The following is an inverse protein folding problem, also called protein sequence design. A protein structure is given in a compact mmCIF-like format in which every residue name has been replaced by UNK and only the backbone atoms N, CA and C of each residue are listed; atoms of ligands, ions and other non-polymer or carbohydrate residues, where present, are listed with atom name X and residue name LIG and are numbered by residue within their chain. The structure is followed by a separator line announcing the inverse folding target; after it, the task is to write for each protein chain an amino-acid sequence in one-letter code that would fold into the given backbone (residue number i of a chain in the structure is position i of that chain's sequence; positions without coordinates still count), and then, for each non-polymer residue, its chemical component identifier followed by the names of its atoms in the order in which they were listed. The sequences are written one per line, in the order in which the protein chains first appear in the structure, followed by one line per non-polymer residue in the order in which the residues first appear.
data_IF_630850380764
#
_entry.id   IF_630850380764
#
_cell.length_a   1.000
_cell.length_b   1.000
_cell.length_c   1.000
_cell.angle_alpha   90.00
_cell.angle_beta   90.00
_cell.angle_gamma   90.00
#
_symmetry.space_group_name_H-M   'P 1'
#
loop_
_entity.id
_entity.type
_entity.pdbx_description
1 polymer ?
#
# COMPACT_ATOMS: atom_id res chain seq x y z
N UNK A 1 -26.52 20.73 -10.09
CA UNK A 1 -27.54 21.61 -10.18
C UNK A 1 -27.20 22.92 -11.06
N UNK A 2 -26.25 23.26 -10.86
CA UNK A 2 -26.16 24.72 -11.04
C UNK A 2 -25.57 24.67 -12.92
N UNK A 3 -25.48 23.90 -13.08
CA UNK A 3 -25.51 23.92 -14.78
C UNK A 3 -26.51 23.33 -15.63
N UNK A 4 -28.10 23.46 -15.31
CA UNK A 4 -28.76 22.95 -15.95
C UNK A 4 -28.92 21.98 -17.01
N UNK A 5 -28.18 21.15 -16.79
CA UNK A 5 -28.38 19.46 -17.04
C UNK A 5 -29.10 18.58 -15.59
N UNK A 6 -30.16 18.08 -16.38
CA UNK A 6 -30.66 17.12 -15.65
C UNK A 6 -30.15 16.24 -14.92
N UNK A 7 -30.50 15.85 -13.63
CA UNK A 7 -29.79 15.17 -12.74
C UNK A 7 -29.64 13.68 -13.55
N UNK A 8 -28.72 12.74 -12.92
CA UNK A 8 -27.96 11.49 -13.53
C UNK A 8 -29.11 10.63 -13.90
N UNK A 9 -30.21 10.71 -12.55
CA UNK A 9 -31.25 9.62 -12.50
C UNK A 9 -32.16 10.21 -13.59
N UNK A 10 -31.95 11.17 -14.42
CA UNK A 10 -33.24 11.44 -15.36
C UNK A 10 -32.82 11.12 -16.87
N UNK A 11 -31.48 10.53 -16.89
CA UNK A 11 -30.83 10.31 -18.12
C UNK A 11 -32.20 9.18 -18.28
N UNK A 12 -31.95 8.74 -19.99
CA UNK A 12 -32.83 7.64 -20.47
C UNK A 12 -32.65 6.37 -19.86
N UNK A 13 -31.34 5.97 -19.72
CA UNK A 13 -31.12 5.07 -19.36
C UNK A 13 -31.19 4.44 -17.94
N UNK A 14 -31.02 5.71 -16.50
CA UNK A 14 -31.23 5.28 -15.60
C UNK A 14 -32.66 5.92 -15.15
N UNK A 15 -33.61 6.20 -16.52
CA UNK A 15 -35.24 6.80 -16.08
C UNK A 15 -35.76 5.14 -15.71
N UNK A 16 -35.38 4.24 -16.15
CA UNK A 16 -36.12 2.89 -15.54
C UNK A 16 -36.29 2.68 -14.06
N UNK A 17 -36.91 2.91 -12.98
CA UNK A 17 -37.23 2.64 -11.38
C UNK A 17 -37.87 1.79 -11.68
N UNK A 18 -37.16 0.52 -11.18
CA UNK A 18 -38.20 -0.61 -10.35
C UNK A 18 -38.05 -0.06 -8.96
N UNK A 19 -39.72 -0.95 -8.83
CA UNK A 19 -40.01 -1.04 -7.39
C UNK A 19 -38.85 -1.36 -6.23
N UNK A 20 -38.80 -1.31 -5.34
CA UNK A 20 -37.18 -1.76 -4.36
C UNK A 20 -38.41 -2.78 -3.63
N UNK A 21 -39.49 -2.88 -3.53
CA UNK A 21 -40.29 -4.09 -3.84
C UNK A 21 -41.07 -4.15 -4.18
N UNK A 22 -40.65 -5.45 -4.96
CA UNK A 22 -40.42 -6.69 -4.54
C UNK A 22 -38.94 -6.85 -5.00
N UNK A 23 -38.59 -6.37 -5.95
CA UNK A 23 -37.72 -6.44 -7.29
C UNK A 23 -35.81 -6.58 -6.32
N UNK A 24 -35.73 -5.34 -5.25
CA UNK A 24 -34.36 -5.53 -4.47
C UNK A 24 -34.41 -6.50 -3.24
N UNK A 25 -35.69 -6.61 -2.41
CA UNK A 25 -35.96 -6.92 -1.29
C UNK A 25 -35.45 -8.73 -1.34
N UNK A 26 -36.51 -8.99 -2.44
CA UNK A 26 -35.97 -10.65 -2.99
C UNK A 26 -34.85 -10.81 -3.37
N UNK A 27 -34.03 -9.95 -4.14
CA UNK A 27 -32.61 -10.42 -4.31
C UNK A 27 -31.44 -10.22 -3.01
N UNK A 28 -31.54 -8.77 -2.44
CA UNK A 28 -31.16 -9.21 -1.10
C UNK A 28 -31.37 -10.30 -0.29
N UNK A 29 -32.74 -10.64 -0.35
CA UNK A 29 -32.78 -11.85 0.65
C UNK A 29 -32.45 -13.75 -0.14
N UNK A 30 -32.27 -13.33 -1.52
CA UNK A 30 -31.63 -14.25 -2.05
C UNK A 30 -29.99 -14.46 -1.90
N UNK A 31 -29.51 -13.32 -1.74
CA UNK A 31 -27.88 -13.22 -1.59
C UNK A 31 -27.36 -13.39 -0.45
N UNK A 32 -28.51 -12.96 0.64
CA UNK A 32 -28.26 -13.42 1.87
C UNK A 32 -28.44 -14.96 2.36
N UNK A 33 -29.30 -15.83 2.02
CA UNK A 33 -29.52 -17.17 2.06
C UNK A 33 -28.07 -17.54 1.00
N UNK A 34 -27.80 -17.24 0.55
CA UNK A 34 -26.38 -17.75 -0.76
C UNK A 34 -25.46 -17.46 0.30
N UNK A 35 -25.44 -16.22 0.94
CA UNK A 35 -23.86 -16.12 1.58
C UNK A 35 -24.15 -16.77 3.22
N UNK A 36 -25.66 -16.97 3.72
CA UNK A 36 -25.57 -18.02 4.60
C UNK A 36 -24.99 -19.15 4.89
N UNK A 37 -25.23 -19.75 3.75
CA UNK A 37 -25.53 -21.08 3.03
C UNK A 37 -23.73 -21.44 2.95
N UNK A 38 -23.12 -20.51 2.35
CA UNK A 38 -21.80 -20.44 2.12
C UNK A 38 -21.18 -20.57 3.35
N UNK A 39 -21.23 -19.58 4.19
CA UNK A 39 -20.54 -19.63 5.84
C UNK A 39 -20.95 -20.82 6.01
N UNK A 40 -22.07 -21.10 6.46
CA UNK A 40 -22.21 -22.63 7.33
C UNK A 40 -21.47 -23.76 6.55
N UNK A 41 -21.57 -23.63 5.39
CA UNK A 41 -20.42 -24.94 4.49
C UNK A 41 -19.54 -24.74 5.09
N UNK A 42 -18.75 -23.19 4.53
CA UNK A 42 -17.49 -23.28 4.90
C UNK A 42 -16.88 -23.73 6.37
N UNK A 43 -17.87 -22.98 7.01
CA UNK A 43 -17.44 -23.51 8.97
C UNK A 43 -17.42 -25.09 9.04
N UNK A 44 -18.68 -25.87 8.61
CA UNK A 44 -18.15 -27.60 8.24
C UNK A 44 -17.33 -27.43 7.92
N UNK A 45 -16.92 -27.47 6.29
CA UNK A 45 -15.41 -28.01 6.06
C UNK A 45 -14.21 -26.98 6.50
N UNK A 46 -14.34 -26.39 7.30
CA UNK A 46 -12.67 -26.06 7.69
C UNK A 46 -13.35 -25.41 9.01
N UNK A 47 -12.90 -26.10 9.68
CA UNK A 47 -12.66 -25.98 12.08
C UNK A 47 -11.78 -25.13 11.60
N UNK A 48 -12.29 -23.75 12.78
CA UNK A 48 -11.10 -22.57 13.40
C UNK A 48 -11.31 -23.33 14.60
N UNK A 49 -9.84 -24.28 15.52
CA UNK A 49 -10.07 -24.23 16.55
C UNK A 49 -9.40 -22.98 17.50
N UNK A 50 -10.07 -22.97 18.30
CA UNK A 50 -9.31 -21.78 19.52
C UNK A 50 -7.85 -22.17 19.84
N UNK A 51 -7.16 -21.23 20.01
CA UNK A 51 -6.05 -21.24 20.73
C UNK A 51 -6.06 -21.48 22.07
N UNK A 52 -5.53 -21.81 22.76
CA UNK A 52 -5.09 -21.75 24.22
C UNK A 52 -5.13 -20.24 24.66
N UNK A 53 -5.18 -20.10 26.46
CA UNK A 53 -5.29 -18.67 26.70
C UNK A 53 -4.74 -17.79 26.76
N UNK A 54 -4.31 -16.33 26.73
CA UNK A 54 -3.35 -15.80 26.58
C UNK A 54 -2.31 -15.70 27.86
N UNK A 55 -1.07 -15.93 27.47
CA UNK A 55 0.18 -15.81 28.46
C UNK A 55 0.55 -14.60 28.24
N UNK A 56 1.01 -13.55 28.86
CA UNK A 56 1.68 -12.14 29.14
C UNK A 56 2.94 -13.06 28.64
N UNK A 57 3.63 -13.69 29.34
CA UNK A 57 5.09 -14.50 29.57
C UNK A 57 5.69 -15.21 28.13
N UNK A 58 4.40 -15.49 27.06
CA UNK A 58 4.66 -16.47 25.79
C UNK A 58 4.45 -15.86 24.76
N UNK A 59 5.23 -15.45 23.40
CA UNK A 59 4.44 -14.54 22.50
C UNK A 59 5.14 -16.06 21.32
N UNK A 60 3.98 -15.97 20.50
CA UNK A 60 3.63 -17.04 19.89
C UNK A 60 4.35 -17.21 18.79
N UNK A 61 5.06 -17.92 18.36
CA UNK A 61 6.32 -17.92 16.82
C UNK A 61 5.92 -18.74 15.81
N UNK A 62 4.93 -18.68 14.19
CA UNK A 62 5.05 -16.91 14.14
C UNK A 62 3.93 -16.38 14.94
N UNK A 63 3.31 -14.83 15.12
CA UNK A 63 2.77 -14.23 15.53
C UNK A 63 2.64 -13.39 14.16
N UNK A 64 1.12 -14.40 13.66
CA UNK A 64 0.40 -13.60 12.14
C UNK A 64 -0.47 -12.58 12.57
N UNK A 65 -1.04 -11.76 11.93
CA UNK A 65 -2.10 -11.00 12.36
C UNK A 65 -3.21 -11.72 11.62
N UNK A 66 -4.41 -11.39 11.51
CA UNK A 66 -5.14 -11.89 11.06
C UNK A 66 -5.43 -11.38 9.37
N UNK A 67 -5.43 -11.82 8.44
CA UNK A 67 -5.28 -11.83 6.73
C UNK A 67 -5.33 -10.36 6.72
N UNK A 68 -6.60 -9.49 6.81
CA UNK A 68 -6.99 -8.37 6.36
C UNK A 68 -5.71 -7.20 6.83
N UNK A 69 -4.56 -7.81 8.06
CA UNK A 69 -4.01 -6.71 8.51
C UNK A 69 -2.73 -7.34 7.67
N UNK A 70 -2.48 -8.84 7.24
CA UNK A 70 -1.00 -9.32 7.15
C UNK A 70 -0.79 -8.22 5.82
N UNK A 71 -1.07 -7.63 5.57
CA UNK A 71 -1.05 -6.45 4.26
C UNK A 71 0.38 -5.40 5.10
N UNK A 72 -0.30 -4.99 6.31
CA UNK A 72 0.38 -3.60 6.90
C UNK A 72 1.52 -4.51 7.79
N UNK A 73 0.76 -5.82 8.77
CA UNK A 73 2.33 -6.22 9.03
C UNK A 73 3.88 -7.07 8.09
N UNK A 74 3.31 -6.82 6.74
CA UNK A 74 4.00 -7.46 5.99
C UNK A 74 5.08 -6.18 5.63
N UNK A 75 4.66 -4.92 5.37
CA UNK A 75 5.42 -3.03 5.51
C UNK A 75 5.82 -3.18 6.44
N UNK A 76 6.19 -3.56 7.80
CA UNK A 76 6.83 -3.58 8.67
C UNK A 76 8.14 -4.25 8.69
N UNK A 77 8.36 -5.08 7.75
CA UNK A 77 9.57 -5.26 7.21
C UNK A 77 10.23 -4.58 6.07
N UNK A 78 9.94 -3.87 5.64
CA UNK A 78 10.53 -2.83 5.00
C UNK A 78 10.57 -1.36 5.23
N UNK A 79 9.38 -0.99 6.24
CA UNK A 79 9.40 0.32 7.28
C UNK A 79 9.77 0.47 8.48
N UNK A 80 10.22 0.93 9.12
CA UNK A 80 10.19 1.55 10.72
C UNK A 80 8.77 2.15 11.26
N UNK A 81 8.89 1.28 12.40
CA UNK A 81 7.31 0.90 12.87
C UNK A 81 6.07 2.42 13.15
N UNK A 82 6.88 3.20 13.15
CA UNK A 82 5.92 4.62 12.75
C UNK A 82 5.94 4.96 11.59
N UNK A 83 6.38 4.59 10.16
CA UNK A 83 6.19 4.83 9.23
C UNK A 83 4.78 3.66 8.81
N UNK A 84 5.34 2.56 8.60
CA UNK A 84 4.40 1.44 8.29
C UNK A 84 3.39 1.18 9.60
N UNK A 85 3.37 2.07 10.64
CA UNK A 85 1.94 1.76 11.48
C UNK A 85 1.11 2.78 11.18
N UNK A 86 1.51 4.20 11.07
CA UNK A 86 0.87 5.41 11.28
C UNK A 86 1.02 6.14 10.07
N UNK A 87 2.14 6.26 9.62
CA UNK A 87 2.09 7.45 8.45
C UNK A 87 1.64 7.00 7.27
N UNK A 88 2.37 5.59 6.49
CA UNK A 88 1.55 5.18 5.26
C UNK A 88 0.09 4.88 5.24
N UNK A 89 -0.46 4.42 6.75
CA UNK A 89 -1.91 4.00 6.47
C UNK A 89 -2.83 5.42 6.58
N UNK A 90 -2.30 6.15 7.08
CA UNK A 90 -3.17 7.51 7.61
C UNK A 90 -2.94 8.43 5.97
N UNK A 91 -1.45 8.23 4.96
CA UNK A 91 -1.88 8.87 3.71
C UNK A 91 -2.79 7.64 2.96
N UNK A 92 -2.79 6.10 2.98
CA UNK A 92 -3.71 5.54 2.35
C UNK A 92 -5.24 6.34 2.79
N UNK A 93 -5.68 6.88 3.83
CA UNK A 93 -6.58 6.93 4.13
C UNK A 93 -7.39 8.07 3.90
N UNK A 94 -6.30 9.22 4.16
CA UNK A 94 -6.18 10.31 3.57
C UNK A 94 -6.65 10.51 1.96
N UNK A 95 -5.52 9.87 1.24
CA UNK A 95 -5.42 9.50 0.12
C UNK A 95 -6.98 9.40 -0.91
N UNK A 96 -7.47 7.92 -0.29
CA UNK A 96 -8.88 7.43 -0.57
C UNK A 96 -9.69 8.71 -0.29
N UNK A 97 -10.34 9.11 0.80
CA UNK A 97 -10.76 10.34 1.02
C UNK A 97 -10.76 11.72 -0.44
N UNK A 98 -9.47 12.02 -0.12
CA UNK A 98 -9.07 12.98 -1.31
C UNK A 98 -9.37 12.71 -2.68
N UNK A 99 -9.67 11.65 -3.18
CA UNK A 99 -9.95 10.95 -4.68
C UNK A 99 -11.11 11.71 -5.24
N UNK A 100 -12.07 11.87 -4.53
CA UNK A 100 -13.07 12.52 -5.66
C UNK A 100 -12.55 14.25 -5.55
N UNK A 101 -11.98 14.58 -5.40
CA UNK A 101 -11.55 15.98 -5.09
C UNK A 101 -10.27 16.24 -5.85
N UNK A 102 -9.69 15.56 -6.60
CA UNK A 102 -8.44 14.98 -7.49
C UNK A 102 -9.10 14.42 -8.75
N UNK A 103 -9.88 13.68 -8.71
CA UNK A 103 -10.57 13.24 -10.15
C UNK A 103 -11.97 14.13 -10.23
N UNK A 104 -11.37 14.91 -11.57
CA UNK A 104 -12.22 16.03 -11.86
C UNK A 104 -12.95 15.77 -13.02
N UNK A 105 -12.80 14.02 -14.12
CA UNK A 105 -13.78 13.35 -15.41
C UNK A 105 -15.37 13.41 -14.48
N UNK A 106 -16.09 13.82 -15.10
CA UNK A 106 -17.29 13.48 -14.60
C UNK A 106 -18.14 12.20 -15.42
N UNK A 107 -17.41 11.51 -16.23
CA UNK A 107 -17.19 10.11 -16.84
C UNK A 107 -17.46 9.28 -16.16
N UNK A 108 -17.83 7.91 -16.20
CA UNK A 108 -17.57 6.98 -14.87
C UNK A 108 -17.81 7.10 -13.81
N UNK A 109 -18.81 8.06 -13.40
CA UNK A 109 -19.24 8.51 -12.22
C UNK A 109 -20.56 7.32 -11.88
N UNK A 110 -20.58 6.64 -10.81
CA UNK A 110 -22.10 5.43 -10.41
C UNK A 110 -21.43 4.38 -12.13
N UNK A 111 -20.63 3.83 -12.33
CA UNK A 111 -20.65 2.69 -12.91
C UNK A 111 -19.32 2.50 -13.40
N UNK A 112 -19.32 1.06 -13.62
CA UNK A 112 -17.60 0.23 -13.65
C UNK A 112 -17.51 0.88 -15.46
N UNK A 113 -16.36 1.53 -15.18
CA UNK A 113 -15.58 1.60 -16.69
C UNK A 113 -14.01 1.67 -16.91
N UNK A 114 -13.65 0.72 -17.35
CA UNK A 114 -12.25 0.98 -17.70
C UNK A 114 -11.53 2.00 -18.88
N UNK A 115 -12.35 2.35 -19.70
CA UNK A 115 -11.68 2.89 -20.88
C UNK A 115 -11.87 4.38 -20.42
N UNK A 116 -12.84 4.98 -19.99
CA UNK A 116 -12.88 6.20 -19.77
C UNK A 116 -12.04 6.88 -18.16
N UNK A 117 -11.74 5.77 -17.58
CA UNK A 117 -10.66 6.11 -16.48
C UNK A 117 -9.59 5.35 -16.56
N UNK A 118 -8.90 5.37 -17.69
CA UNK A 118 -8.04 3.93 -17.43
C UNK A 118 -6.66 4.88 -16.26
N UNK A 119 -6.46 5.93 -16.26
CA UNK A 119 -4.81 6.27 -14.92
C UNK A 119 -5.80 6.02 -13.80
N UNK A 120 -7.07 6.67 -13.29
CA UNK A 120 -7.12 6.09 -12.33
C UNK A 120 -7.65 4.26 -11.54
N UNK A 121 -7.96 4.05 -12.54
CA UNK A 121 -8.35 2.13 -12.40
C UNK A 121 -7.10 1.48 -12.54
N UNK A 122 -6.34 1.81 -13.48
CA UNK A 122 -4.44 1.13 -13.68
C UNK A 122 -4.16 1.48 -12.13
N UNK A 123 -3.82 2.42 -11.47
CA UNK A 123 -3.64 3.13 -10.54
C UNK A 123 -4.43 2.61 -9.52
N UNK A 124 -5.45 2.69 -9.07
CA UNK A 124 -6.56 2.11 -8.25
C UNK A 124 -5.90 -0.04 -8.26
N UNK A 125 -5.97 -0.61 -9.25
CA UNK A 125 -5.36 -1.81 -9.75
C UNK A 125 -4.12 -2.10 -9.12
N UNK A 126 -3.14 -1.18 -9.33
CA UNK A 126 -1.85 -1.45 -9.00
C UNK A 126 -1.57 -1.04 -7.06
N UNK A 127 -2.15 -0.54 -6.72
CA UNK A 127 -2.18 -0.03 -5.40
C UNK A 127 -2.58 -1.51 -4.17
N UNK A 128 -4.21 -1.77 -4.68
CA UNK A 128 -4.81 -2.84 -4.26
C UNK A 128 -4.46 -4.17 -4.52
N UNK A 129 -4.57 -4.67 -6.01
CA UNK A 129 -4.40 -5.98 -6.19
C UNK A 129 -2.69 -6.10 -6.18
N UNK A 130 -2.18 -5.46 -7.22
CA UNK A 130 -0.55 -5.59 -7.36
C UNK A 130 0.17 -5.16 -5.74
N UNK A 131 0.81 -4.43 -5.39
CA UNK A 131 0.70 -4.13 -3.66
C UNK A 131 0.66 -4.66 -2.95
N UNK A 132 -1.15 -4.41 -2.51
CA UNK A 132 -1.82 -4.79 -1.42
C UNK A 132 -1.85 -6.51 -0.83
N UNK A 133 -3.06 -6.73 -2.03
CA UNK A 133 -2.86 -8.14 -2.25
C UNK A 133 -1.49 -9.14 -2.27
N UNK A 134 -0.52 -8.74 -2.71
CA UNK A 134 0.47 -9.50 -2.95
C UNK A 134 1.50 -9.20 -1.63
N UNK A 135 1.19 -8.24 -1.03
CA UNK A 135 1.81 -8.28 0.73
C UNK A 135 1.56 -9.10 1.51
N UNK A 136 -0.38 -9.40 1.18
CA UNK A 136 -1.23 -10.25 1.90
C UNK A 136 -0.90 -11.42 1.66
N UNK A 137 -0.74 -12.21 0.25
CA UNK A 137 -0.27 -13.53 -0.11
C UNK A 137 1.28 -14.02 0.59
N UNK A 138 2.27 -12.80 0.79
CA UNK A 138 3.91 -12.68 1.05
C UNK A 138 3.78 -13.09 2.58
N UNK A 139 2.72 -12.77 3.10
CA UNK A 139 2.63 -12.71 4.36
C UNK A 139 2.14 -13.61 4.92
N UNK A 140 1.17 -14.61 4.15
CA UNK A 140 0.45 -15.57 4.53
C UNK A 140 1.05 -16.83 4.55
N UNK A 141 1.60 -16.84 3.02
CA UNK A 141 2.50 -17.99 2.25
C UNK A 141 3.59 -18.43 2.68
N UNK A 142 4.50 -17.16 2.45
CA UNK A 142 5.93 -17.13 2.54
C UNK A 142 6.41 -17.25 3.98
N UNK A 143 6.11 -15.86 4.57
CA UNK A 143 6.24 -15.64 5.89
C UNK A 143 6.21 -16.61 7.01
N UNK A 144 6.98 -17.66 7.36
CA UNK A 144 7.21 -18.77 8.52
C UNK A 144 7.80 -18.35 9.95
N UNK A 145 8.53 -19.18 10.32
CA UNK A 145 8.85 -18.64 11.93
C UNK A 145 9.83 -18.12 11.76
N UNK A 146 9.98 -16.97 12.76
CA UNK A 146 10.82 -15.69 13.05
C UNK A 146 10.54 -14.68 12.16
N UNK A 147 9.41 -14.92 11.49
CA UNK A 147 8.97 -13.77 10.57
C UNK A 147 10.17 -13.81 8.91
N UNK A 148 10.88 -14.78 9.31
CA UNK A 148 11.64 -15.32 8.02
C UNK A 148 10.93 -15.62 6.58
N UNK A 149 11.68 -15.42 5.64
CA UNK A 149 11.30 -15.39 4.16
C UNK A 149 10.89 -16.94 3.83
N UNK A 150 10.49 -17.73 3.02
CA UNK A 150 10.32 -19.55 2.49
C UNK A 150 9.98 -19.42 1.12
N UNK A 151 11.21 -19.62 0.30
CA UNK A 151 10.83 -19.85 -1.34
C UNK A 151 9.65 -20.60 -1.29
N UNK A 152 8.84 -20.54 -2.64
CA UNK A 152 7.75 -21.20 -2.74
C UNK A 152 7.92 -23.00 -2.78
N UNK A 153 7.26 -23.38 -2.27
CA UNK A 153 7.58 -24.93 -1.53
C UNK A 153 8.86 -25.01 -0.82
N UNK A 154 9.48 -24.37 -0.07
CA UNK A 154 10.38 -24.37 0.67
C UNK A 154 9.82 -24.93 2.20
N UNK A 155 10.26 -25.91 2.98
CA UNK A 155 9.53 -26.28 4.23
C UNK A 155 9.86 -25.42 5.65
N UNK A 156 8.91 -25.25 6.23
CA UNK A 156 9.16 -24.47 7.60
C UNK A 156 9.93 -24.69 8.31
N UNK A 157 11.13 -24.26 8.43
CA UNK A 157 12.03 -25.04 9.53
C UNK A 157 12.42 -23.79 10.99
N UNK A 158 11.87 -24.22 11.96
CA UNK A 158 11.82 -23.25 12.89
C UNK A 158 13.36 -22.91 13.67
N UNK A 159 14.14 -23.68 13.34
CA UNK A 159 15.69 -23.42 13.85
C UNK A 159 16.25 -22.88 12.22
N UNK A 160 15.66 -22.26 10.98
CA UNK A 160 16.34 -21.44 10.65
C UNK A 160 16.13 -19.82 11.00
N UNK A 161 17.81 -19.69 11.53
CA UNK A 161 17.81 -18.51 11.82
C UNK A 161 18.99 -17.87 10.68
N UNK A 162 18.30 -16.96 9.22
CA UNK A 162 18.70 -16.29 8.44
C UNK A 162 19.65 -15.21 9.20
N UNK A 163 20.68 -14.41 9.18
CA UNK A 163 21.32 -13.61 9.47
C UNK A 163 20.43 -12.65 8.67
N UNK A 164 19.92 -11.67 8.73
CA UNK A 164 19.43 -10.66 8.01
C UNK A 164 20.80 -9.57 7.87
N UNK A 165 21.11 -9.94 6.71
CA UNK A 165 22.55 -8.55 6.62
C UNK A 165 21.89 -6.93 6.30
N UNK A 166 21.65 -6.78 7.61
CA UNK A 166 21.21 -5.01 7.26
C UNK A 166 22.14 -4.18 6.83
N UNK A 167 21.99 -3.62 5.43
CA UNK A 167 22.76 -2.79 5.28
C UNK A 167 22.80 -1.23 5.55
N UNK A 168 22.97 0.15 5.86
CA UNK A 168 22.46 1.47 5.83
C UNK A 168 23.03 2.05 4.10
N UNK A 169 22.11 3.10 4.06
CA UNK A 169 22.58 3.77 2.79
C UNK A 169 24.01 4.02 2.82
N UNK A 170 24.16 4.93 4.04
CA UNK A 170 25.15 5.18 4.57
C UNK A 170 26.50 4.28 4.81
N UNK A 171 26.39 3.57 5.42
CA UNK A 171 27.80 2.27 5.20
C UNK A 171 28.11 1.77 3.72
N UNK A 172 27.32 1.99 2.90
CA UNK A 172 27.06 1.26 1.42
C UNK A 172 28.47 2.66 0.86
N UNK A 173 27.89 4.13 0.97
CA UNK A 173 28.04 4.75 0.31
C UNK A 173 29.91 5.12 1.15
N UNK A 174 30.19 4.92 1.95
CA UNK A 174 31.15 5.40 2.91
C UNK A 174 32.24 4.18 2.82
N UNK A 175 31.65 3.27 3.37
CA UNK A 175 32.33 1.65 3.42
C UNK A 175 32.94 1.31 2.42
N UNK A 176 31.80 0.86 1.64
CA UNK A 176 31.66 -0.26 0.55
C UNK A 176 32.12 0.70 -0.92
N UNK A 177 31.72 2.03 -0.73
CA UNK A 177 32.38 2.85 -2.22
C UNK A 177 33.52 3.18 -1.83
N UNK A 178 33.66 4.34 -1.31
CA UNK A 178 34.57 5.48 -0.55
C UNK A 178 35.70 4.74 0.52
N UNK A 179 35.16 3.57 0.64
CA UNK A 179 36.61 2.66 1.35
C UNK A 179 36.58 3.46 2.74
N UNK A 180 36.16 4.41 3.26
CA UNK A 180 36.44 5.77 4.53
C UNK A 180 35.58 5.11 5.89
N UNK A 181 36.09 5.69 6.83
CA UNK A 181 35.33 5.36 7.97
C UNK A 181 34.05 6.37 7.79
N UNK A 182 32.87 5.81 8.92
CA UNK A 182 31.97 6.72 8.87
C UNK A 182 31.93 8.24 9.50
N UNK A 183 31.86 9.34 8.61
CA UNK A 183 31.47 10.60 9.51
C UNK A 183 31.04 10.53 10.39
N UNK A 184 31.44 11.87 11.87
CA UNK A 184 30.82 11.87 12.85
C UNK A 184 29.72 12.77 12.90
N UNK A 185 29.67 13.59 12.06
CA UNK A 185 28.99 14.51 11.83
C UNK A 185 27.60 13.65 11.02
N UNK A 186 26.21 14.00 11.97
CA UNK A 186 25.35 13.08 11.56
C UNK A 186 24.61 13.70 10.00
N UNK A 187 24.87 15.07 9.49
CA UNK A 187 24.58 15.30 8.53
C UNK A 187 25.61 14.72 7.05
N UNK A 188 26.83 14.53 7.41
CA UNK A 188 27.47 14.02 6.15
C UNK A 188 27.34 12.57 6.15
N UNK A 189 27.15 12.04 7.54
CA UNK A 189 27.44 10.15 7.72
C UNK A 189 25.76 10.53 6.40
N UNK A 190 25.01 10.63 6.57
CA UNK A 190 23.34 10.51 5.90
C UNK A 190 23.28 11.33 4.79
N UNK A 191 23.95 12.40 3.79
CA UNK A 191 23.88 13.27 3.16
C UNK A 191 23.53 12.40 1.69
N UNK A 192 23.82 11.82 1.36
CA UNK A 192 23.26 10.87 0.21
C UNK A 192 21.93 10.36 0.60
N UNK A 193 21.29 9.84 1.30
CA UNK A 193 19.93 9.49 1.74
C UNK A 193 19.34 10.75 1.89
N UNK A 194 19.63 12.00 2.30
CA UNK A 194 18.92 12.93 2.13
C UNK A 194 18.69 13.62 1.25
N UNK A 195 19.64 13.63 0.26
CA UNK A 195 19.84 14.07 -1.17
C UNK A 195 18.67 13.57 -1.71
N UNK A 196 18.86 11.82 -1.81
CA UNK A 196 17.62 11.07 -2.33
C UNK A 196 16.74 11.23 -2.30
N UNK A 197 16.32 11.50 -1.14
CA UNK A 197 14.90 11.65 -0.07
C UNK A 197 14.27 13.30 -0.91
N UNK A 198 15.73 14.01 -0.77
CA UNK A 198 14.56 15.78 -1.33
C UNK A 198 14.44 15.39 -2.66
N UNK A 199 15.44 14.75 -3.95
CA UNK A 199 15.55 14.28 -4.78
C UNK A 199 13.90 13.85 -5.13
N UNK A 200 13.68 12.57 -4.44
CA UNK A 200 12.24 12.10 -4.36
C UNK A 200 11.36 13.06 -4.13
N UNK A 201 10.87 13.27 -3.04
CA UNK A 201 9.82 13.70 -2.47
C UNK A 201 10.02 15.40 -3.15
N UNK A 202 10.79 16.10 -3.63
CA UNK A 202 10.57 17.23 -4.02
C UNK A 202 10.83 18.04 -5.65
N UNK A 203 11.56 17.03 -5.72
CA UNK A 203 12.52 17.36 -7.52
C UNK A 203 11.71 16.73 -7.88
N UNK A 204 11.47 15.55 -8.11
CA UNK A 204 10.07 14.62 -9.34
C UNK A 204 8.80 15.09 -9.12
N UNK A 205 8.41 15.36 -8.53
CA UNK A 205 7.35 16.61 -8.69
C UNK A 205 7.70 17.25 -9.43
N UNK A 206 8.37 18.13 -9.38
CA UNK A 206 8.82 19.35 -10.14
C UNK A 206 8.76 19.28 -11.43
N UNK A 207 9.73 17.95 -11.43
CA UNK A 207 10.69 18.13 -12.97
C UNK A 207 9.17 16.83 -13.33
N UNK A 208 8.65 16.07 -13.09
CA UNK A 208 7.27 15.37 -13.69
C UNK A 208 6.05 16.45 -13.92
N UNK A 209 5.99 17.34 -13.37
CA UNK A 209 5.03 18.94 -14.15
C UNK A 209 5.26 19.50 -15.40
N UNK A 210 6.58 19.81 -15.67
CA UNK A 210 7.38 19.93 -16.63
C UNK A 210 7.27 18.65 -17.53
N UNK A 211 6.97 17.43 -17.65
CA UNK A 211 7.38 16.57 -18.89
C UNK A 211 5.80 17.02 -19.39
N UNK A 212 5.73 16.63 -20.78
CA UNK A 212 4.36 16.02 -21.07
C UNK A 212 3.48 15.59 -20.93
N UNK A 213 3.65 14.37 -20.20
CA UNK A 213 2.23 13.97 -19.42
C UNK A 213 1.79 14.88 -18.29
N UNK A 214 2.64 15.61 -17.06
CA UNK A 214 2.55 16.50 -15.91
C UNK A 214 1.75 17.33 -16.52
N UNK A 215 2.30 18.41 -17.90
CA UNK A 215 1.57 19.40 -18.30
C UNK A 215 0.46 18.64 -19.09
N UNK A 216 0.18 17.93 -19.09
CA UNK A 216 -1.80 17.28 -19.68
C UNK A 216 -2.81 17.14 -18.73
N UNK A 217 -1.78 16.30 -17.41
CA UNK A 217 -2.77 16.27 -16.47
C UNK A 217 -2.95 17.83 -15.60
N UNK A 218 -1.82 18.72 -15.56
CA UNK A 218 -2.37 19.82 -15.18
C UNK A 218 -3.05 20.94 -16.05
N UNK A 219 -3.64 20.80 -16.92
CA UNK A 219 -4.44 21.64 -17.93
C UNK A 219 -5.84 20.85 -17.36
N UNK A 220 -6.21 19.72 -17.06
CA UNK A 220 -7.02 19.12 -17.12
C UNK A 220 -7.66 19.36 -15.74
N UNK A 221 -7.04 19.19 -14.62
CA UNK A 221 -6.99 18.65 -13.42
C UNK A 221 -6.97 20.16 -12.46
N UNK A 222 -5.89 20.91 -12.82
CA UNK A 222 -5.23 22.42 -12.51
C UNK A 222 -4.05 21.69 -11.36
N UNK A 223 -3.07 22.69 -11.12
CA UNK A 223 -1.84 22.58 -10.47
C UNK A 223 -1.70 22.02 -9.14
N UNK A 224 -2.86 22.79 -7.88
CA UNK A 224 -3.01 21.43 -7.07
C UNK A 224 -3.37 20.46 -6.71
N UNK A 225 -4.07 19.92 -7.53
CA UNK A 225 -4.63 18.89 -7.26
C UNK A 225 -3.74 18.03 -7.88
N UNK A 226 -2.74 17.89 -9.06
CA UNK A 226 -1.59 17.59 -9.71
C UNK A 226 -0.58 16.93 -8.52
N UNK A 227 -0.20 18.36 -7.64
CA UNK A 227 0.98 18.11 -6.50
C UNK A 227 0.40 17.03 -5.74
N UNK A 228 -0.71 17.02 -5.18
CA UNK A 228 -1.54 16.19 -4.71
C UNK A 228 -1.66 15.18 -4.84
N UNK A 229 -2.21 14.48 -6.17
CA UNK A 229 -1.90 13.37 -7.01
C UNK A 229 -0.51 13.29 -6.96
N UNK A 230 0.47 13.33 -7.31
CA UNK A 230 1.76 13.18 -7.24
C UNK A 230 2.73 12.43 -6.56
N UNK A 231 2.17 13.34 -4.92
CA UNK A 231 2.34 13.30 -3.79
C UNK A 231 1.71 11.77 -3.17
N UNK A 232 0.62 11.42 -3.33
CA UNK A 232 0.07 10.09 -3.58
C UNK A 232 0.75 9.34 -4.17
N UNK A 233 1.03 9.21 -5.46
CA UNK A 233 2.02 7.86 -6.67
C UNK A 233 3.40 7.77 -5.87
N UNK A 234 3.90 9.15 -5.36
CA UNK A 234 5.10 8.74 -5.00
C UNK A 234 5.03 7.89 -3.64
N UNK A 235 4.19 8.23 -2.68
CA UNK A 235 4.00 7.49 -1.39
C UNK A 235 3.73 6.04 -1.83
N UNK A 236 3.48 5.63 -2.50
CA UNK A 236 2.56 4.44 -3.39
C UNK A 236 3.48 3.92 -3.79
N UNK A 237 4.28 4.37 -4.90
CA UNK A 237 5.89 3.79 -5.37
C UNK A 237 6.77 3.53 -4.54
N UNK A 238 7.21 4.29 -2.80
CA UNK A 238 8.07 4.13 -2.36
C UNK A 238 8.28 2.34 -1.64
N UNK A 239 7.22 1.62 -1.48
CA UNK A 239 7.47 0.75 -1.04
C UNK A 239 7.44 -0.18 -1.88
N UNK A 240 6.96 -0.51 -2.97
CA UNK A 240 7.91 -1.28 -4.49
C UNK A 240 9.58 -0.80 -4.01
N UNK A 241 9.53 0.24 -4.29
CA UNK A 241 11.39 1.14 -4.38
C UNK A 241 11.88 0.22 -3.05
N UNK A 242 11.13 0.38 -1.98
CA UNK A 242 12.26 -0.40 -0.95
C UNK A 242 12.32 -1.66 -0.97
N UNK A 243 10.99 -2.39 -1.46
CA UNK A 243 10.93 -3.92 -1.37
C UNK A 243 12.73 -3.71 -2.25
N UNK A 244 12.32 -3.47 -4.19
CA UNK A 244 13.53 -4.27 -4.44
C UNK A 244 14.97 -3.85 -3.95
N UNK A 245 15.22 -2.33 -3.24
CA UNK A 245 16.11 -2.37 -2.24
C UNK A 245 16.61 -3.57 -1.38
N UNK A 246 15.70 -3.65 -0.57
CA UNK A 246 15.58 -4.75 0.40
C UNK A 246 16.28 -6.10 -0.07
N UNK A 247 15.40 -6.22 -1.54
CA UNK A 247 15.88 -7.58 -1.89
C UNK A 247 17.13 -8.02 -2.53
N UNK A 248 17.62 -6.49 -3.43
CA UNK A 248 18.68 -6.86 -4.39
C UNK A 248 19.95 -6.12 -3.62
N UNK A 249 20.06 -5.15 -2.12
CA UNK A 249 20.85 -4.60 -1.53
C UNK A 249 20.94 -5.09 -0.28
N UNK A 250 19.70 -5.90 0.40
CA UNK A 250 19.40 -6.15 1.50
C UNK A 250 20.05 -4.66 2.24
N UNK A 251 19.06 -3.60 1.88
CA UNK A 251 18.89 -2.06 2.48
C UNK A 251 17.69 -2.10 3.42
N UNK A 252 18.44 -1.61 4.74
CA UNK A 252 17.44 -1.24 5.65
C UNK A 252 17.27 -0.06 5.66
N UNK A 253 18.18 0.83 5.79
CA UNK A 253 17.52 2.81 6.00
C UNK A 253 17.94 2.98 4.87
N UNK A 254 17.54 4.09 4.15
CA UNK A 254 18.12 5.36 3.46
C UNK A 254 18.82 6.28 4.43
N UNK A 255 17.97 6.79 5.01
CA UNK A 255 18.27 7.42 6.17
C UNK A 255 18.31 6.82 7.28
N UNK A 256 19.07 6.46 7.97
CA UNK A 256 19.48 6.38 9.64
C UNK A 256 19.99 7.05 10.43
N UNK A 257 19.03 7.42 11.39
CA UNK A 257 19.23 8.74 11.92
C UNK A 257 18.66 8.20 13.69
N UNK A 258 19.42 7.38 14.53
CA UNK A 258 19.22 6.84 15.56
C UNK A 258 19.08 7.56 16.96
N UNK A 259 20.11 9.03 16.69
CA UNK A 259 19.78 9.59 17.38
C UNK A 259 18.56 10.53 17.88
N UNK A 260 17.58 10.69 16.89
CA UNK A 260 16.24 11.03 16.49
C UNK A 260 15.51 10.11 16.48
N UNK A 261 15.27 8.54 16.62
CA UNK A 261 14.58 7.90 16.11
C UNK A 261 13.95 7.87 15.16
N UNK A 262 14.52 8.70 14.31
CA UNK A 262 14.05 8.49 12.95
C UNK A 262 15.00 8.05 11.57
N UNK A 263 14.44 6.71 11.73
CA UNK A 263 14.84 5.88 10.13
C UNK A 263 13.72 6.16 8.87
N UNK A 264 14.12 5.90 8.00
CA UNK A 264 13.79 6.15 6.44
C UNK A 264 14.36 4.88 5.52
#
# INVERSE_FOLDING_TARGET
MERGECPIEATPENREKVWTWPNLVYTELMCMIGVVVFLVVWAIVFKAPLEEPANPTWAPNPAKAPWYFLGLQEMLVYFDPWMAGVVLPGIIVVGLMAIPYIDTNPKGNGYFTIKERPLAMWMFMYGWLVLWIYLIIVGTFLRGPNWTFYGPFEFWDFHKVVSEYNVNLSEFMWIKWLNMPMPQNIVVREILGIILTVIYVCVLPVLSAKSKWGQKIIANTGQIRYYIFIFLLLGMTSLPIKMVLRWLFSLKYIIALPEWELNL
#
